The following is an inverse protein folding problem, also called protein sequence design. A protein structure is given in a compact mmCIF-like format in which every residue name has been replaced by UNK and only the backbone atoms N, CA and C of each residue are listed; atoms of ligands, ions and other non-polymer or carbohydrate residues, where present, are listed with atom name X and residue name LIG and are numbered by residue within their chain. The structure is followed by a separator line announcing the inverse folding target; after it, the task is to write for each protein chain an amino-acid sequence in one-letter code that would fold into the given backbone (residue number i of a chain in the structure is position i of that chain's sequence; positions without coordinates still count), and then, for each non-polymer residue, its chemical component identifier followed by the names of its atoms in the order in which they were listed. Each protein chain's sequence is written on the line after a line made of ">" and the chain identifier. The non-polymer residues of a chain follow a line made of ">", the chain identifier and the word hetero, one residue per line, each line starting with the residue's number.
data_IF_919821902116
#
_entry.id   IF_919821902116
#
_cell.length_a   1.000
_cell.length_b   1.000
_cell.length_c   1.000
_cell.angle_alpha   90.00
_cell.angle_beta   90.00
_cell.angle_gamma   90.00
#
_symmetry.space_group_name_H-M   'P 1'
#
loop_
_entity.id
_entity.type
_entity.pdbx_description
1 polymer ?
#
# COMPACT_ATOMS: atom_id res chain seq x y z
N UNK A 1 -1.52 -2.04 10.09
CA UNK A 1 -1.50 -1.81 8.50
C UNK A 1 -2.43 -2.91 8.27
N UNK A 2 -3.38 -2.64 7.95
CA UNK A 2 -4.70 -3.84 6.85
C UNK A 2 -4.24 -3.94 5.24
N UNK A 3 -3.76 -5.18 5.73
CA UNK A 3 -2.73 -5.62 3.90
C UNK A 3 -3.93 -6.67 3.22
N UNK A 4 -4.79 -6.82 2.17
CA UNK A 4 -5.45 -7.90 1.62
C UNK A 4 -5.34 -8.05 0.57
N UNK A 5 -5.67 -9.22 -0.36
CA UNK A 5 -6.12 -9.29 -1.81
C UNK A 5 -7.42 -8.22 -2.19
N UNK A 6 -6.93 -8.10 -3.51
CA UNK A 6 -8.73 -7.07 -4.02
C UNK A 6 -9.74 -8.14 -4.15
N UNK A 7 -10.63 -7.91 -3.58
CA UNK A 7 -12.48 -8.03 -3.32
C UNK A 7 -12.68 -7.27 -4.63
N UNK A 8 -12.86 -5.91 -4.95
CA UNK A 8 -13.55 -5.29 -5.56
C UNK A 8 -12.43 -4.29 -5.92
N UNK A 9 -10.94 -4.19 -6.68
CA UNK A 9 -10.55 -3.77 -6.99
C UNK A 9 -9.48 -3.20 -5.55
N UNK A 10 -8.48 -2.64 -6.34
CA UNK A 10 -7.40 -1.85 -5.78
C UNK A 10 -7.77 -0.96 -5.10
N UNK A 11 -7.31 -0.59 -3.44
CA UNK A 11 -7.74 0.52 -2.66
C UNK A 11 -6.67 1.05 -1.89
N UNK A 12 -6.59 1.74 -1.59
CA UNK A 12 -5.72 2.84 -0.68
C UNK A 12 -6.56 3.80 0.31
N UNK A 13 -6.58 3.54 1.72
CA UNK A 13 -7.34 4.55 2.41
C UNK A 13 -5.98 5.15 3.39
N UNK A 14 -6.13 6.09 4.11
CA UNK A 14 -4.81 6.59 5.06
C UNK A 14 -5.42 6.70 6.69
N UNK A 15 -4.75 7.40 7.35
CA UNK A 15 -5.21 7.36 8.84
C UNK A 15 -5.63 8.94 8.89
N UNK A 16 -5.20 9.83 7.53
CA UNK A 16 -5.12 11.12 7.30
C UNK A 16 -5.58 11.57 6.04
N UNK A 17 -6.32 12.87 5.95
CA UNK A 17 -6.46 13.15 4.17
C UNK A 17 -5.37 13.58 3.75
N UNK A 18 -5.31 13.34 2.48
CA UNK A 18 -4.27 14.12 1.54
C UNK A 18 -4.96 14.93 1.05
N UNK A 19 -3.92 16.58 0.93
CA UNK A 19 -4.64 17.69 0.08
C UNK A 19 -3.22 18.16 -0.91
N UNK A 20 -3.57 18.25 -2.67
CA UNK A 20 -4.83 18.09 -2.97
C UNK A 20 -5.64 16.41 -2.93
N UNK A 21 -7.03 16.30 -2.93
CA UNK A 21 -7.05 14.66 -2.81
C UNK A 21 -6.38 14.08 -4.43
N UNK A 22 -5.48 13.12 -4.32
CA UNK A 22 -4.80 12.35 -5.78
C UNK A 22 -6.11 10.94 -5.97
N UNK A 23 -5.66 11.41 -7.14
CA UNK A 23 -6.82 9.68 -7.99
C UNK A 23 -5.87 8.68 -7.51
N UNK A 24 -4.73 8.56 -7.10
CA UNK A 24 -3.81 7.57 -7.30
C UNK A 24 -2.52 7.84 -6.17
N UNK A 25 -2.07 7.13 -6.04
CA UNK A 25 -0.37 7.23 -5.06
C UNK A 25 0.24 5.68 -5.59
N UNK A 26 1.25 5.86 -5.13
CA UNK A 26 2.12 4.68 -5.09
C UNK A 26 2.36 4.32 -4.00
N UNK A 27 2.28 2.94 -3.55
CA UNK A 27 2.78 2.59 -2.21
C UNK A 27 3.65 1.37 -2.21
N UNK A 28 5.12 1.46 -1.51
CA UNK A 28 6.08 1.41 -1.79
C UNK A 28 6.18 0.03 -0.34
N UNK A 29 6.52 -1.38 -0.62
CA UNK A 29 7.09 -1.60 0.61
C UNK A 29 8.72 -2.03 0.57
N UNK A 30 9.55 -1.87 1.43
CA UNK A 30 11.23 -2.14 1.43
C UNK A 30 11.12 -2.84 2.70
N UNK A 31 12.16 -3.80 2.71
CA UNK A 31 12.79 -4.49 3.64
C UNK A 31 14.23 -4.66 3.20
N UNK A 32 15.11 -5.73 3.96
CA UNK A 32 16.68 -5.83 4.26
C UNK A 32 16.57 -6.34 2.13
N UNK A 33 18.01 -6.21 2.08
CA UNK A 33 18.87 -6.36 1.18
C UNK A 33 18.02 -5.93 -0.58
N UNK A 34 17.99 -4.52 -0.49
CA UNK A 34 16.71 -4.22 -1.65
C UNK A 34 15.53 -4.50 -2.10
N UNK A 35 15.16 -5.70 -1.01
CA UNK A 35 13.83 -6.21 -1.17
C UNK A 35 12.54 -5.16 -1.03
N UNK A 36 11.98 -4.66 -2.46
CA UNK A 36 11.06 -3.94 -2.35
C UNK A 36 9.77 -4.40 -3.33
N UNK A 37 8.92 -4.19 -2.79
CA UNK A 37 7.47 -4.85 -4.12
C UNK A 37 6.81 -3.00 -3.95
N UNK A 38 6.20 -2.66 -5.01
CA UNK A 38 5.43 -1.38 -5.60
C UNK A 38 4.49 -1.55 -6.29
N UNK A 39 3.09 -0.70 -5.90
CA UNK A 39 1.99 -0.88 -6.69
C UNK A 39 1.17 0.65 -6.54
N UNK A 40 1.00 0.90 -7.43
CA UNK A 40 0.05 2.18 -7.74
C UNK A 40 -1.59 2.19 -7.44
N UNK A 41 -2.14 2.46 -6.51
CA UNK A 41 -3.44 2.47 -5.65
C UNK A 41 -4.07 3.59 -5.88
N UNK A 42 -5.84 3.48 -5.83
CA UNK A 42 -6.09 4.61 -5.97
C UNK A 42 -6.83 4.63 -4.49
N UNK A 43 -6.43 6.72 -4.11
CA UNK A 43 -6.76 7.00 -2.76
C UNK A 43 -7.99 6.97 -3.19
N UNK A 44 -9.03 6.36 -2.26
CA UNK A 44 -9.88 6.20 -1.73
C UNK A 44 -10.62 7.08 -0.12
N UNK A 45 -9.77 7.67 0.15
CA UNK A 45 -9.85 8.43 1.78
C UNK A 45 -9.30 7.85 2.45
N UNK A 46 -10.19 8.54 3.54
CA UNK A 46 -9.74 8.56 5.32
C UNK A 46 -10.42 7.46 5.57
N UNK A 47 -9.84 6.41 6.42
CA UNK A 47 -10.04 5.37 6.94
C UNK A 47 -9.20 5.66 8.71
N UNK A 48 -9.44 4.80 9.90
CA UNK A 48 -9.08 4.57 11.26
C UNK A 48 -7.50 4.08 10.92
N UNK A 49 -7.32 2.87 10.12
CA UNK A 49 -5.88 2.37 9.67
C UNK A 49 -5.51 2.80 8.54
N UNK A 50 -4.52 2.86 8.17
CA UNK A 50 -3.76 2.63 7.04
C UNK A 50 -4.21 0.82 6.11
N UNK A 51 -4.91 0.93 4.71
CA UNK A 51 -5.99 0.07 4.43
C UNK A 51 -5.17 0.50 2.81
N UNK A 52 -4.50 -1.09 2.43
CA UNK A 52 -3.69 -1.63 1.31
C UNK A 52 -4.48 -2.81 0.14
N UNK A 53 -5.74 -2.89 -0.14
CA UNK A 53 -5.86 -3.67 -1.25
C UNK A 53 -5.16 -3.35 -2.36
N UNK A 54 -4.42 -4.51 -2.63
CA UNK A 54 -3.39 -5.38 -3.56
C UNK A 54 -2.84 -6.38 -3.52
N UNK A 55 -3.24 -7.12 -4.77
CA UNK A 55 -2.96 -8.89 -5.32
C UNK A 55 -1.24 -8.82 -5.32
N UNK A 56 -0.67 -7.77 -5.99
CA UNK A 56 0.91 -7.78 -5.78
C UNK A 56 1.27 -7.33 -4.62
N UNK A 57 0.94 -6.43 -3.63
CA UNK A 57 1.75 -6.09 -2.74
C UNK A 57 1.73 -7.53 -1.81
N UNK A 58 -0.08 -7.66 -1.77
CA UNK A 58 -0.58 -9.06 -0.81
C UNK A 58 0.26 -10.31 -0.61
N UNK A 59 0.44 -10.84 -2.36
CA UNK A 59 1.41 -12.09 -2.49
C UNK A 59 2.93 -12.09 -2.50
N UNK A 60 2.90 -10.54 -2.33
CA UNK A 60 4.65 -10.19 -2.69
C UNK A 60 4.94 -10.74 -0.66
N UNK A 61 4.62 -10.25 0.15
CA UNK A 61 4.56 -10.06 1.33
C UNK A 61 4.37 -11.69 1.59
N UNK A 62 3.47 -12.74 1.52
CA UNK A 62 3.09 -13.72 1.64
C UNK A 62 4.44 -14.58 1.09
N UNK A 63 5.09 -14.75 0.17
CA UNK A 63 6.46 -15.25 -0.25
C UNK A 63 7.81 -14.32 0.39
N UNK A 64 7.40 -13.50 1.16
CA UNK A 64 8.69 -12.81 2.03
C UNK A 64 8.46 -12.37 3.34
N UNK A 65 7.54 -13.46 4.42
CA UNK A 65 7.15 -12.89 5.52
C UNK A 65 8.55 -12.28 6.21
N UNK A 66 7.69 -11.37 7.11
CA UNK A 66 8.32 -10.83 8.37
C UNK A 66 9.77 -10.27 7.85
N UNK A 67 10.13 -9.73 6.06
CA UNK A 67 11.58 -9.33 5.95
C UNK A 67 10.96 -7.74 5.40
N UNK A 68 9.90 -7.09 5.72
CA UNK A 68 9.38 -5.85 5.35
C UNK A 68 9.37 -4.71 6.40
N UNK A 69 9.93 -3.93 6.71
CA UNK A 69 10.37 -2.72 8.08
C UNK A 69 9.70 -1.43 7.30
N UNK A 70 9.57 -1.26 6.33
CA UNK A 70 9.22 0.19 5.72
C UNK A 70 8.09 0.50 4.78
N UNK A 71 7.06 1.22 4.92
CA UNK A 71 5.85 1.48 3.63
C UNK A 71 6.22 2.93 3.69
N UNK A 72 6.59 3.02 2.09
CA UNK A 72 6.39 4.98 1.91
C UNK A 72 5.27 4.81 0.93
N UNK A 73 4.48 5.86 0.75
CA UNK A 73 3.34 6.18 0.23
C UNK A 73 3.60 7.52 -0.37
N UNK A 74 3.66 7.76 -1.83
CA UNK A 74 4.14 8.69 -2.92
C UNK A 74 3.07 8.94 -3.60
N UNK A 75 3.30 10.28 -3.74
CA UNK A 75 2.82 11.03 -4.83
C UNK A 75 4.18 10.95 -6.54
N UNK A 76 3.05 11.38 -7.23
CA UNK A 76 4.07 11.12 -8.64
C UNK A 76 4.83 12.42 -8.64
#
# INVERSE_FOLDING_TARGET
>A
VNIQNQKRGKVLKLPFGIVPKKDKMIVRMTGPRDLFVEDYLPYCGESEWLEIDSDEITYFLADHQDQFDTIEIMDK
#
